data_IF_240831519950
#
_entry.id   IF_240831519950
#
_cell.length_a   1.000
_cell.length_b   1.000
_cell.length_c   1.000
_cell.angle_alpha   90.00
_cell.angle_beta   90.00
_cell.angle_gamma   90.00
#
_symmetry.space_group_name_H-M   'P 1'
#
loop_
_entity.id
_entity.type
_entity.pdbx_description
1 polymer ?
#
# COMPACT_ATOMS: atom_id res chain seq x y z
N UNK A 1 10.29 23.03 33.27
CA UNK A 1 8.95 22.01 32.74
C UNK A 1 8.24 21.61 31.90
N UNK A 2 8.91 21.13 30.88
CA UNK A 2 8.15 20.98 29.27
C UNK A 2 6.90 19.92 29.50
N UNK A 3 5.81 21.05 29.44
CA UNK A 3 4.72 20.52 29.52
C UNK A 3 4.50 19.21 28.23
N UNK A 4 4.40 17.99 28.65
CA UNK A 4 4.52 17.07 27.95
C UNK A 4 3.22 16.91 26.59
N UNK A 5 3.22 17.63 25.78
CA UNK A 5 1.50 17.75 24.70
C UNK A 5 1.41 16.64 24.84
N UNK A 6 0.31 16.43 25.43
CA UNK A 6 -0.54 15.03 24.76
C UNK A 6 -0.80 14.85 22.85
N UNK A 7 0.23 13.90 22.47
CA UNK A 7 -0.28 14.04 20.66
C UNK A 7 -1.05 13.13 20.41
N UNK A 8 -1.54 12.43 21.33
CA UNK A 8 -2.82 11.34 20.72
C UNK A 8 -4.01 10.95 21.68
N UNK A 9 -4.85 10.79 20.99
CA UNK A 9 -6.38 10.95 21.67
C UNK A 9 -6.89 9.05 21.43
N UNK A 10 -7.21 8.48 22.43
CA UNK A 10 -7.93 7.37 22.11
C UNK A 10 -9.11 7.22 22.97
N UNK A 11 -10.03 6.16 22.17
CA UNK A 11 -11.20 5.88 22.94
C UNK A 11 -11.35 4.72 22.72
N UNK A 12 -11.80 3.49 23.25
CA UNK A 12 -12.59 2.37 23.03
C UNK A 12 -14.28 2.32 22.71
N UNK A 13 -14.81 1.35 21.78
CA UNK A 13 -16.24 1.20 20.97
C UNK A 13 -16.11 -0.42 21.55
N UNK A 14 -16.95 -0.45 22.24
CA UNK A 14 -17.67 -1.60 22.66
C UNK A 14 -18.76 -2.44 22.00
N UNK A 15 -18.49 -3.85 21.36
CA UNK A 15 -19.36 -4.78 20.58
C UNK A 15 -19.60 -4.15 19.43
N UNK A 16 -18.34 -3.40 18.55
CA UNK A 16 -18.42 -2.46 17.43
C UNK A 16 -18.95 -3.52 16.33
N UNK A 17 -18.80 -4.92 16.19
CA UNK A 17 -19.72 -5.10 15.27
C UNK A 17 -21.10 -5.16 15.19
N UNK A 18 -21.70 -4.83 16.41
CA UNK A 18 -23.15 -4.26 16.64
C UNK A 18 -23.67 -3.41 16.10
N UNK A 19 -22.81 -2.17 15.98
CA UNK A 19 -22.94 -1.15 15.91
C UNK A 19 -23.40 -0.40 14.61
N UNK A 20 -24.91 0.06 14.02
CA UNK A 20 -25.42 -0.04 12.92
C UNK A 20 -25.44 1.51 12.74
N UNK A 21 -25.72 2.51 13.90
CA UNK A 21 -25.87 3.65 14.10
C UNK A 21 -23.85 4.67 14.04
N UNK A 22 -24.27 5.60 13.83
CA UNK A 22 -22.81 6.89 14.30
C UNK A 22 -22.60 6.80 15.27
N UNK A 23 -21.00 6.57 15.82
CA UNK A 23 -20.88 6.63 17.02
C UNK A 23 -19.59 8.27 16.82
N UNK A 24 -20.15 8.66 18.16
CA UNK A 24 -19.37 9.93 18.59
C UNK A 24 -17.96 9.42 19.82
N UNK A 25 -17.18 10.11 19.84
CA UNK A 25 -16.21 10.17 21.14
C UNK A 25 -16.86 10.97 21.95
N UNK A 26 -15.87 10.91 23.19
CA UNK A 26 -15.99 11.99 23.83
C UNK A 26 -15.36 12.88 23.81
N UNK A 27 -15.72 14.49 24.32
CA UNK A 27 -14.92 15.73 23.66
C UNK A 27 -13.93 15.76 24.25
N UNK A 28 -12.29 16.24 23.67
CA UNK A 28 -10.97 16.13 24.01
C UNK A 28 -10.45 17.68 23.26
N UNK A 29 -9.39 17.97 24.12
CA UNK A 29 -8.61 19.32 24.24
C UNK A 29 -7.37 18.75 23.75
N UNK A 30 -7.37 19.67 22.33
CA UNK A 30 -5.74 19.40 21.72
C UNK A 30 -5.67 20.94 20.83
N UNK A 31 -4.49 21.60 20.85
CA UNK A 31 -3.87 22.33 20.39
C UNK A 31 -4.98 23.59 20.57
N UNK A 32 -5.70 23.78 21.98
CA UNK A 32 -6.71 24.64 22.02
C UNK A 32 -7.90 25.22 21.36
N UNK A 33 -8.29 23.66 21.10
CA UNK A 33 -9.66 23.66 20.43
C UNK A 33 -10.41 22.40 20.77
N UNK A 34 -11.63 22.15 20.93
CA UNK A 34 -12.09 21.04 21.26
C UNK A 34 -12.75 20.32 20.29
N UNK A 35 -12.23 19.05 20.36
CA UNK A 35 -12.29 17.95 19.30
C UNK A 35 -13.47 16.72 19.73
N UNK A 36 -13.84 16.45 19.00
CA UNK A 36 -14.34 14.58 19.00
C UNK A 36 -14.43 14.24 17.75
N UNK A 37 -14.29 12.22 17.94
CA UNK A 37 -14.45 11.52 16.83
C UNK A 37 -15.81 11.24 16.50
N UNK A 38 -15.83 11.09 15.00
CA UNK A 38 -16.89 10.63 14.69
C UNK A 38 -16.59 9.39 13.30
N UNK A 39 -17.18 8.08 14.07
CA UNK A 39 -17.72 7.12 13.65
C UNK A 39 -18.52 6.08 12.55
N UNK A 40 -18.29 6.02 11.84
CA UNK A 40 -19.30 5.70 10.57
C UNK A 40 -19.33 3.96 10.62
N UNK A 41 -19.70 3.20 11.33
CA UNK A 41 -19.17 1.72 10.86
C UNK A 41 -19.78 0.69 9.94
N UNK A 42 -20.74 1.49 9.22
CA UNK A 42 -21.38 1.21 8.09
C UNK A 42 -21.35 1.87 6.80
N UNK A 43 -20.74 2.91 7.03
CA UNK A 43 -20.12 4.32 6.19
C UNK A 43 -21.27 5.17 6.07
N UNK A 44 -21.14 6.19 5.10
CA UNK A 44 -21.94 7.31 4.46
C UNK A 44 -22.81 7.09 3.38
N UNK A 45 -24.22 7.63 3.45
CA UNK A 45 -24.69 7.53 2.27
C UNK A 45 -24.05 8.08 0.92
N UNK A 46 -23.94 7.22 0.07
CA UNK A 46 -23.63 7.37 -1.45
C UNK A 46 -21.85 6.67 -1.48
N UNK A 47 -21.31 6.47 0.04
CA UNK A 47 -19.79 5.60 -0.34
C UNK A 47 -20.32 4.03 0.26
N UNK A 48 -20.20 3.46 -0.76
CA UNK A 48 -20.50 1.81 -0.38
C UNK A 48 -19.20 1.33 0.63
N UNK A 49 -20.07 1.01 1.78
CA UNK A 49 -19.39 -0.39 2.51
C UNK A 49 -18.31 0.14 3.00
N UNK A 50 -17.84 0.81 3.35
CA UNK A 50 -16.48 1.16 4.24
C UNK A 50 -16.58 2.34 5.34
N UNK A 51 -15.59 1.73 6.11
CA UNK A 51 -16.09 2.51 7.80
C UNK A 51 -15.48 4.14 7.29
N UNK A 52 -16.21 4.95 8.18
CA UNK A 52 -15.68 6.07 7.71
C UNK A 52 -15.39 6.89 8.59
N UNK A 53 -14.31 7.44 9.03
CA UNK A 53 -13.71 8.52 10.14
C UNK A 53 -13.81 9.92 9.99
N UNK A 54 -14.03 10.38 11.02
CA UNK A 54 -13.69 12.55 10.70
C UNK A 54 -13.40 12.68 12.40
N UNK A 55 -12.22 13.47 12.35
CA UNK A 55 -11.92 14.57 13.43
C UNK A 55 -13.20 15.93 13.73
N UNK A 56 -13.71 16.24 14.06
CA UNK A 56 -14.68 17.12 14.18
C UNK A 56 -14.71 17.94 15.29
N UNK A 57 -14.47 19.77 14.80
CA UNK A 57 -14.64 20.14 16.32
C UNK A 57 -16.25 20.46 16.68
N UNK A 58 -16.20 20.34 18.11
CA UNK A 58 -17.35 20.14 19.29
C UNK A 58 -17.98 21.32 19.24
N UNK A 59 -17.67 22.40 19.26
CA UNK A 59 -18.29 23.53 19.54
C UNK A 59 -17.88 25.04 18.46
N UNK A 60 -18.10 24.80 17.12
CA UNK A 60 -17.98 25.71 16.21
C UNK A 60 -18.48 26.97 16.14
N UNK A 61 -19.33 27.45 16.94
CA UNK A 61 -20.37 28.40 17.29
C UNK A 61 -20.12 28.90 18.25
N UNK A 62 -18.91 28.43 18.95
CA UNK A 62 -18.51 29.50 20.64
C UNK A 62 -17.05 29.83 19.79
N UNK A 63 -16.71 29.37 18.67
CA UNK A 63 -15.64 30.07 18.41
C UNK A 63 -16.03 31.18 17.57
N UNK A 64 -15.05 32.41 17.65
CA UNK A 64 -15.53 33.35 16.74
C UNK A 64 -15.89 33.68 15.32
N UNK A 65 -16.75 34.37 14.50
CA UNK A 65 -16.66 34.72 13.13
C UNK A 65 -15.47 34.90 12.72
N UNK A 66 -15.38 33.77 11.64
CA UNK A 66 -14.11 33.80 10.90
C UNK A 66 -13.08 33.15 11.42
N UNK A 67 -13.47 32.24 12.19
CA UNK A 67 -12.20 31.46 12.60
C UNK A 67 -11.97 30.40 12.39
N UNK A 68 -10.51 30.16 11.54
CA UNK A 68 -10.11 28.99 11.27
C UNK A 68 -8.64 28.53 12.17
N UNK A 69 -8.61 27.07 12.37
CA UNK A 69 -7.53 25.94 12.68
C UNK A 69 -6.74 25.29 11.21
N UNK A 70 -5.65 24.85 11.71
CA UNK A 70 -4.72 23.80 10.83
C UNK A 70 -4.86 22.61 12.11
N UNK A 71 -5.06 21.40 11.74
CA UNK A 71 -4.75 20.49 12.47
C UNK A 71 -3.74 19.28 11.70
N UNK A 72 -2.92 18.99 12.32
CA UNK A 72 -2.50 17.58 11.79
C UNK A 72 -2.95 16.26 12.64
N UNK A 73 -3.29 15.87 11.69
CA UNK A 73 -3.62 13.92 12.59
C UNK A 73 -3.74 13.02 11.79
N UNK A 74 -3.84 11.73 11.81
CA UNK A 74 -4.03 10.05 11.61
C UNK A 74 -4.74 9.86 12.44
N UNK A 75 -5.85 8.56 11.62
CA UNK A 75 -6.46 8.08 12.21
C UNK A 75 -5.66 6.38 12.42
N UNK A 76 -5.40 5.67 13.71
CA UNK A 76 -4.87 4.56 14.09
C UNK A 76 -5.91 3.64 14.85
N UNK A 77 -6.77 2.64 14.06
CA UNK A 77 -7.39 1.12 14.40
C UNK A 77 -6.81 0.40 14.93
N UNK A 78 -7.21 -0.35 16.12
CA UNK A 78 -6.50 -1.51 17.00
C UNK A 78 -7.38 -2.05 17.07
N UNK A 79 -7.01 -3.24 17.12
CA UNK A 79 -7.46 -4.75 17.01
C UNK A 79 -7.34 -4.75 18.82
N UNK A 80 -6.52 -4.39 19.66
CA UNK A 80 -5.79 -5.03 21.13
C UNK A 80 -5.31 -3.57 21.05
N UNK A 81 -5.12 -3.38 22.64
CA UNK A 81 -4.21 -2.25 22.89
C UNK A 81 -2.47 -2.61 22.38
N UNK A 82 -1.85 -1.77 21.71
CA UNK A 82 -0.45 -2.31 21.07
C UNK A 82 -0.30 -2.76 20.04
N UNK A 83 -1.80 -3.11 19.21
CA UNK A 83 -1.68 -3.88 17.52
C UNK A 83 -2.75 -3.03 16.94
N UNK A 84 -1.62 -2.50 16.11
CA UNK A 84 -1.91 -1.69 15.21
C UNK A 84 -2.76 -2.49 13.71
N UNK A 85 -3.88 -2.64 13.47
CA UNK A 85 -4.90 -2.96 12.54
C UNK A 85 -4.53 -2.26 11.42
N UNK A 86 -4.81 -0.60 11.55
CA UNK A 86 -4.63 0.26 10.25
C UNK A 86 -4.73 1.40 10.78
N UNK A 87 -3.46 2.36 10.19
CA UNK A 87 -3.32 3.42 9.94
C UNK A 87 -3.65 4.34 8.94
N UNK A 88 -3.92 5.43 9.10
CA UNK A 88 -4.23 6.57 7.42
C UNK A 88 -3.04 7.63 7.46
N UNK A 89 -3.09 7.93 6.13
CA UNK A 89 -2.11 9.03 6.22
C UNK A 89 -2.40 9.92 6.78
N UNK A 90 -0.91 10.78 7.38
CA UNK A 90 -0.86 11.95 7.73
C UNK A 90 -2.07 13.03 6.64
N UNK A 91 -2.99 13.74 7.71
CA UNK A 91 -3.70 15.19 6.87
C UNK A 91 -3.38 16.50 7.82
N UNK A 92 -3.21 16.97 6.91
CA UNK A 92 -3.16 18.89 7.66
C UNK A 92 -4.46 19.88 7.20
N UNK A 93 -5.57 19.01 7.16
CA UNK A 93 -6.48 19.75 6.84
C UNK A 93 -6.56 21.45 7.93
N UNK A 94 -7.61 22.42 6.84
CA UNK A 94 -8.07 23.71 7.59
C UNK A 94 -9.28 23.40 8.40
N UNK A 95 -9.56 23.68 9.16
CA UNK A 95 -10.84 23.76 9.80
C UNK A 95 -11.56 24.49 10.02
N UNK A 96 -12.68 25.46 9.86
CA UNK A 96 -13.55 26.42 9.72
C UNK A 96 -14.76 25.92 10.03
N UNK A 97 -15.60 27.39 10.15
CA UNK A 97 -17.57 27.40 10.43
C UNK A 97 -17.93 26.63 9.68
N UNK A 98 -17.57 26.59 8.27
CA UNK A 98 -17.77 26.20 6.90
C UNK A 98 -17.73 24.53 6.85
N UNK A 99 -16.23 24.47 7.32
CA UNK A 99 -15.92 22.74 7.37
C UNK A 99 -15.67 22.66 8.41
N UNK A 100 -16.74 22.14 9.25
CA UNK A 100 -16.30 21.69 10.99
C UNK A 100 -15.69 20.41 11.03
N UNK A 101 -15.30 19.49 9.87
CA UNK A 101 -15.09 18.22 10.02
C UNK A 101 -14.05 17.64 8.84
N UNK A 102 -13.16 16.94 9.18
CA UNK A 102 -12.49 16.11 8.01
C UNK A 102 -11.69 14.95 8.45
N UNK A 103 -11.77 13.87 7.54
CA UNK A 103 -11.89 12.66 7.83
C UNK A 103 -11.86 11.85 6.65
N UNK A 104 -12.01 10.74 6.60
CA UNK A 104 -12.16 9.84 5.73
C UNK A 104 -12.96 8.99 5.46
N UNK A 105 -14.04 9.26 4.33
CA UNK A 105 -15.14 8.72 3.87
C UNK A 105 -15.00 7.16 3.74
N UNK A 106 -13.74 7.02 2.93
CA UNK A 106 -13.30 5.17 2.73
C UNK A 106 -12.38 4.71 3.99
N UNK A 107 -11.86 4.86 5.21
CA UNK A 107 -11.28 4.65 5.77
C UNK A 107 -10.87 2.85 5.57
N UNK A 108 -11.53 2.00 6.30
CA UNK A 108 -11.41 0.62 6.40
C UNK A 108 -13.04 -0.40 5.25
N UNK A 109 -12.85 -1.09 4.06
CA UNK A 109 -13.62 -1.75 3.78
C UNK A 109 -14.55 -2.76 4.65
N UNK A 110 -15.66 -2.89 4.56
CA UNK A 110 -16.65 -4.04 5.41
C UNK A 110 -16.50 -5.47 5.00
N UNK A 111 -15.67 -6.27 5.42
CA UNK A 111 -15.33 -7.11 5.16
C UNK A 111 -16.84 -8.27 5.31
N UNK A 112 -18.05 -8.02 5.94
CA UNK A 112 -19.53 -8.53 6.02
C UNK A 112 -19.86 -8.47 5.20
N UNK A 113 -20.10 -7.48 3.76
CA UNK A 113 -20.59 -7.06 2.76
C UNK A 113 -20.13 -7.35 1.58
N UNK A 114 -18.60 -7.36 1.56
CA UNK A 114 -17.95 -7.70 0.32
C UNK A 114 -18.03 -9.85 0.43
N UNK A 115 -18.35 -10.26 1.61
CA UNK A 115 -18.88 -11.66 1.81
C UNK A 115 -20.51 -11.74 1.42
N UNK A 116 -21.11 -10.54 1.62
CA UNK A 116 -22.56 -10.88 1.19
C UNK A 116 -22.73 -10.49 -0.23
N UNK A 117 -21.89 -9.93 -0.74
CA UNK A 117 -21.84 -9.89 -2.24
C UNK A 117 -21.71 -11.38 -2.96
N UNK A 118 -21.14 -12.26 -2.28
CA UNK A 118 -20.56 -13.84 -2.76
C UNK A 118 -21.12 -14.54 -2.15
N UNK A 119 -22.88 -14.83 -2.56
CA UNK A 119 -23.81 -15.10 -1.74
C UNK A 119 -23.60 -17.03 -1.31
N UNK A 120 -22.35 -17.57 -2.13
CA UNK A 120 -21.62 -18.45 -1.48
C UNK A 120 -21.40 -18.96 0.03
N UNK A 121 -20.69 -17.77 0.47
CA UNK A 121 -20.35 -17.62 1.49
C UNK A 121 -21.28 -18.02 2.46
N UNK A 122 -22.44 -17.97 2.61
CA UNK A 122 -22.99 -17.96 3.95
C UNK A 122 -23.57 -19.42 4.54
N UNK A 123 -23.38 -20.32 3.69
CA UNK A 123 -23.20 -21.99 3.42
C UNK A 123 -22.16 -22.61 3.85
N UNK A 124 -22.64 -22.81 5.40
CA UNK A 124 -21.86 -23.56 6.36
C UNK A 124 -20.65 -23.27 7.29
N UNK A 125 -20.87 -21.93 8.12
CA UNK A 125 -20.23 -21.02 8.88
C UNK A 125 -20.76 -22.22 10.45
N UNK A 126 -20.10 -23.03 10.97
CA UNK A 126 -19.69 -23.54 12.91
C UNK A 126 -18.69 -23.04 13.09
N UNK A 127 -17.92 -21.94 13.12
CA UNK A 127 -17.36 -21.96 14.17
C UNK A 127 -17.76 -21.67 16.16
N UNK A 128 -17.14 -22.81 16.35
CA UNK A 128 -18.24 -22.95 17.79
C UNK A 128 -17.84 -22.17 18.83
N UNK A 129 -16.53 -21.36 18.80
CA UNK A 129 -15.49 -20.03 19.22
C UNK A 129 -15.68 -18.83 18.70
N UNK A 130 -15.78 -17.39 19.25
CA UNK A 130 -15.64 -16.37 18.85
C UNK A 130 -14.44 -16.06 18.49
N UNK A 131 -13.33 -16.85 19.69
CA UNK A 131 -11.59 -16.62 19.08
C UNK A 131 -11.65 -17.02 17.89
N UNK A 132 -12.60 -18.11 17.34
CA UNK A 132 -11.87 -18.79 16.14
C UNK A 132 -12.59 -18.35 15.05
N UNK A 133 -13.53 -17.63 15.32
CA UNK A 133 -14.33 -17.38 14.55
C UNK A 133 -13.63 -15.44 13.60
N UNK A 134 -13.09 -15.21 15.31
CA UNK A 134 -12.08 -13.65 15.19
C UNK A 134 -10.69 -13.81 14.16
N UNK A 135 -10.09 -15.68 14.19
CA UNK A 135 -9.39 -15.77 13.41
C UNK A 135 -9.21 -16.08 12.12
N UNK A 136 -10.29 -16.66 11.44
CA UNK A 136 -10.93 -17.01 10.57
C UNK A 136 -11.26 -15.74 9.84
N UNK A 137 -11.70 -14.77 10.34
CA UNK A 137 -11.74 -13.52 9.39
C UNK A 137 -11.02 -12.71 9.54
N UNK A 138 -9.45 -12.48 10.56
CA UNK A 138 -8.37 -12.03 10.12
C UNK A 138 -7.74 -12.49 9.07
N UNK A 139 -7.67 -14.34 8.60
CA UNK A 139 -6.89 -14.16 7.67
C UNK A 139 -7.71 -14.01 6.61
N UNK A 140 -8.58 -13.90 6.14
CA UNK A 140 -9.68 -13.88 5.18
C UNK A 140 -9.55 -12.45 4.98
N UNK A 141 -9.84 -11.51 5.50
CA UNK A 141 -9.18 -10.16 5.53
C UNK A 141 -7.44 -10.12 4.91
N UNK A 142 -6.56 -10.43 5.43
CA UNK A 142 -5.39 -10.76 5.05
C UNK A 142 -5.13 -11.23 3.79
N UNK A 143 -5.67 -12.27 3.84
CA UNK A 143 -5.95 -12.28 2.00
C UNK A 143 -6.52 -11.60 1.03
N UNK A 144 -7.55 -10.74 1.47
CA UNK A 144 -8.23 -10.11 0.44
C UNK A 144 -6.89 -8.85 -0.07
N UNK A 145 -6.72 -8.44 1.06
CA UNK A 145 -5.49 -7.26 0.98
C UNK A 145 -3.95 -7.80 0.47
N UNK A 146 -4.23 -8.99 0.57
CA UNK A 146 -2.70 -9.42 -0.35
C UNK A 146 -3.27 -9.67 -2.15
N UNK A 147 -4.18 -10.11 -1.80
CA UNK A 147 -4.59 -10.58 -3.72
C UNK A 147 -5.22 -9.15 -4.36
N UNK A 148 -5.94 -7.98 -3.58
CA UNK A 148 -6.18 -6.34 -3.84
C UNK A 148 -4.38 -5.95 -4.49
N UNK A 149 -3.11 -6.60 -3.76
CA UNK A 149 -2.24 -5.94 -4.53
C UNK A 149 -1.69 -6.36 -5.87
N UNK A 150 -1.22 -5.09 -6.79
CA UNK A 150 -0.98 -5.52 -8.02
C UNK A 150 0.07 -6.47 -8.17
N UNK A 151 -0.41 -7.29 -9.31
CA UNK A 151 0.20 -8.65 -9.65
C UNK A 151 2.00 -8.72 -9.49
N UNK A 152 2.42 -7.84 -10.35
CA UNK A 152 4.21 -7.45 -10.00
C UNK A 152 4.36 -6.96 -8.63
N UNK A 153 3.67 -6.58 -8.16
CA UNK A 153 4.36 -6.35 -6.34
C UNK A 153 4.58 -7.36 -5.25
N UNK A 154 3.85 -8.70 -5.68
CA UNK A 154 3.70 -9.77 -5.06
C UNK A 154 4.71 -10.92 -4.68
N UNK A 155 5.04 -10.92 -3.79
CA UNK A 155 6.45 -12.42 -3.99
C UNK A 155 5.96 -13.77 -3.98
N UNK A 156 6.40 -14.79 -4.28
CA UNK A 156 6.11 -16.17 -4.30
C UNK A 156 5.41 -16.51 -3.41
N UNK A 157 6.58 -16.02 -2.21
CA UNK A 157 5.93 -16.49 -0.55
C UNK A 157 4.77 -15.97 -0.06
N UNK A 158 4.38 -14.56 -0.23
CA UNK A 158 2.97 -14.29 -0.42
C UNK A 158 1.79 -14.99 -1.05
N UNK A 159 2.38 -15.50 -2.10
CA UNK A 159 1.02 -16.47 -2.80
C UNK A 159 1.34 -17.87 -2.18
N UNK A 160 2.27 -18.27 -1.90
CA UNK A 160 2.80 -19.84 -1.27
C UNK A 160 1.77 -19.67 0.14
N UNK A 161 1.55 -18.44 0.76
CA UNK A 161 1.02 -18.53 1.91
C UNK A 161 -0.64 -18.40 2.19
N UNK A 162 -0.65 -17.42 0.55
CA UNK A 162 -2.26 -17.06 -0.13
C UNK A 162 -2.49 -18.59 0.04
N UNK A 163 -2.32 -19.02 -0.78
CA UNK A 163 -2.88 -20.67 -0.64
C UNK A 163 -2.54 -21.58 0.13
N UNK A 164 -1.98 -21.59 1.36
CA UNK A 164 -2.31 -22.39 2.53
C UNK A 164 -3.04 -21.80 3.29
N UNK A 165 -3.03 -20.42 3.76
CA UNK A 165 -4.29 -19.79 4.30
C UNK A 165 -6.01 -20.09 3.40
N UNK A 166 -5.99 -20.23 2.17
CA UNK A 166 -7.22 -20.19 1.34
C UNK A 166 -7.53 -21.47 1.88
N UNK A 167 -6.79 -22.73 1.77
CA UNK A 167 -6.67 -24.18 1.86
C UNK A 167 -7.46 -24.32 3.54
N UNK A 168 -6.75 -23.99 4.77
CA UNK A 168 -8.08 -23.22 6.06
C UNK A 168 -8.51 -23.03 6.30
N UNK A 169 -8.95 -21.90 5.26
CA UNK A 169 -10.35 -21.23 5.46
C UNK A 169 -10.98 -22.33 4.97
N UNK A 170 -10.84 -23.14 3.53
CA UNK A 170 -12.14 -24.18 2.95
C UNK A 170 -11.68 -25.18 3.85
N UNK A 171 -11.10 -25.85 4.62
CA UNK A 171 -10.87 -26.58 5.76
C UNK A 171 -12.17 -26.46 6.58
N UNK A 172 -11.90 -25.10 7.05
CA UNK A 172 -12.90 -24.44 8.12
C UNK A 172 -14.39 -24.33 7.51
N UNK A 173 -14.20 -24.70 6.50
CA UNK A 173 -15.94 -25.08 5.82
C UNK A 173 -16.23 -23.48 4.71
N UNK A 174 -15.39 -22.56 4.58
CA UNK A 174 -15.43 -21.49 3.70
C UNK A 174 -15.85 -21.65 2.12
N UNK A 175 -16.54 -21.27 1.82
CA UNK A 175 -16.87 -21.19 0.33
C UNK A 175 -16.21 -20.21 0.07
N UNK A 176 -14.81 -20.37 -0.78
CA UNK A 176 -14.59 -19.54 -1.54
C UNK A 176 -13.63 -19.20 -3.06
N UNK A 177 -14.72 -19.77 -3.36
CA UNK A 177 -13.89 -20.16 -5.37
C UNK A 177 -13.78 -18.99 -5.94
N UNK A 178 -14.23 -17.98 -5.10
CA UNK A 178 -13.90 -16.31 -6.31
C UNK A 178 -12.70 -15.97 -5.60
N UNK A 179 -12.54 -16.68 -4.41
CA UNK A 179 -10.73 -15.88 -4.17
C UNK A 179 -9.99 -17.14 -4.55
N UNK A 180 -10.16 -18.10 -4.79
CA UNK A 180 -9.50 -19.37 -5.51
C UNK A 180 -9.02 -18.86 -7.18
N UNK A 181 -10.00 -18.69 -7.58
CA UNK A 181 -9.76 -17.49 -8.91
C UNK A 181 -9.04 -16.24 -8.98
N UNK A 182 -9.84 -15.44 -8.28
CA UNK A 182 -8.32 -14.31 -7.88
C UNK A 182 -7.12 -14.23 -8.08
N UNK A 183 -7.02 -15.49 -7.23
CA UNK A 183 -5.25 -15.84 -6.87
C UNK A 183 -4.59 -16.73 -7.92
N UNK A 184 -5.75 -17.42 -8.86
CA UNK A 184 -5.01 -18.17 -10.26
C UNK A 184 -4.75 -16.42 -11.03
N UNK A 185 -5.83 -15.86 -11.24
CA UNK A 185 -5.64 -14.55 -11.99
C UNK A 185 -4.29 -13.78 -11.76
N UNK A 186 -4.18 -13.54 -10.27
CA UNK A 186 -2.34 -12.84 -9.88
C UNK A 186 -1.37 -13.67 -10.02
N UNK A 187 -1.78 -15.04 -9.91
CA UNK A 187 -0.52 -15.63 -10.03
C UNK A 187 -0.72 -15.65 -11.56
N UNK A 188 -0.89 -16.03 -12.04
CA UNK A 188 -0.99 -15.37 -13.98
C UNK A 188 -0.58 -14.63 -14.30
N UNK A 189 -1.51 -13.33 -13.72
CA UNK A 189 -0.43 -11.72 -13.94
C UNK A 189 0.71 -11.47 -13.82
N UNK A 190 1.23 -12.20 -12.94
CA UNK A 190 2.44 -12.09 -12.46
C UNK A 190 3.36 -12.74 -12.84
N UNK A 191 3.46 -13.88 -13.06
CA UNK A 191 4.01 -14.90 -14.35
C UNK A 191 4.82 -14.24 -15.78
N UNK A 192 3.51 -13.63 -16.32
CA UNK A 192 3.17 -12.97 -17.72
C UNK A 192 4.38 -11.79 -16.98
N UNK A 193 4.07 -10.73 -16.15
CA UNK A 193 5.12 -10.36 -16.10
C UNK A 193 6.71 -9.91 -15.70
N UNK A 194 6.68 -11.16 -14.80
CA UNK A 194 8.02 -11.71 -15.02
C UNK A 194 8.61 -12.55 -16.20
N UNK A 195 7.52 -12.84 -17.11
CA UNK A 195 8.33 -13.44 -18.71
C UNK A 195 8.41 -11.99 -19.60
N UNK A 196 7.86 -11.21 -19.67
CA UNK A 196 8.02 -9.91 -20.20
C UNK A 196 9.51 -9.09 -19.61
N UNK A 197 9.67 -8.93 -18.48
CA UNK A 197 10.60 -8.73 -17.59
C UNK A 197 12.01 -9.38 -18.44
N UNK A 198 12.33 -10.85 -18.47
CA UNK A 198 12.74 -11.85 -18.82
C UNK A 198 13.06 -11.30 -20.40
N UNK A 199 12.67 -11.09 -21.14
CA UNK A 199 12.63 -10.85 -22.72
C UNK A 199 13.15 -9.29 -22.62
N UNK A 200 12.94 -8.36 -21.64
CA UNK A 200 13.37 -7.32 -21.52
C UNK A 200 14.64 -6.94 -21.87
N UNK A 201 15.30 -8.09 -20.34
CA UNK A 201 16.45 -8.51 -20.11
C UNK A 201 17.44 -9.14 -21.50
N UNK A 202 16.94 -10.13 -22.45
CA UNK A 202 17.55 -10.99 -22.85
C UNK A 202 18.06 -10.09 -24.26
N UNK A 203 17.19 -8.92 -24.84
CA UNK A 203 17.17 -7.83 -25.96
C UNK A 203 18.65 -6.98 -25.00
N UNK A 204 18.05 -6.53 -23.67
CA UNK A 204 19.11 -5.62 -23.63
C UNK A 204 20.71 -6.05 -23.68
N UNK A 205 20.97 -7.37 -23.13
CA UNK A 205 22.07 -8.09 -23.11
C UNK A 205 22.65 -8.29 -24.55
N UNK A 206 21.31 -8.85 -25.58
CA UNK A 206 22.08 -8.42 -26.73
C UNK A 206 22.39 -7.33 -27.64
N UNK A 207 22.05 -6.44 -26.96
CA UNK A 207 22.42 -4.72 -27.87
C UNK A 207 23.40 -4.72 -26.75
N UNK A 208 23.96 -4.78 -25.99
CA UNK A 208 24.92 -4.46 -25.17
C UNK A 208 25.89 -5.49 -25.99
N UNK A 209 25.92 -6.84 -26.07
CA UNK A 209 27.26 -7.19 -26.68
C UNK A 209 27.22 -6.77 -28.35
N UNK A 210 26.73 -6.35 -29.18
CA UNK A 210 26.41 -5.97 -29.90
C UNK A 210 27.55 -4.31 -30.06
N UNK A 211 27.29 -3.78 -28.86
CA UNK A 211 28.20 -2.35 -28.54
C UNK A 211 29.90 -3.13 -28.49
N UNK A 212 29.46 -3.81 -27.46
CA UNK A 212 30.83 -4.20 -27.23
C UNK A 212 31.72 -4.89 -28.09
N UNK A 213 31.08 -5.23 -29.69
CA UNK A 213 32.04 -5.62 -30.39
C UNK A 213 32.65 -4.50 -31.02
N UNK A 214 31.15 -3.66 -31.29
CA UNK A 214 31.83 -2.29 -32.06
C UNK A 214 32.57 -1.44 -31.74
N UNK A 215 32.79 -1.68 -30.14
CA UNK A 215 33.84 -0.50 -29.26
C UNK A 215 35.21 -1.73 -29.20
N UNK A 216 35.07 -2.74 -29.58
CA UNK A 216 36.56 -3.87 -29.82
C UNK A 216 37.01 -3.41 -31.17
N UNK A 217 36.08 -3.33 -32.28
CA UNK A 217 36.62 -2.73 -33.32
C UNK A 217 36.59 -1.60 -33.75
N UNK A 218 36.62 -0.73 -32.94
CA UNK A 218 37.01 0.77 -32.56
C UNK A 218 38.60 0.70 -32.28
N UNK A 219 38.43 0.40 -31.04
CA UNK A 219 39.50 -0.06 -30.41
C UNK A 219 40.92 -0.36 -31.35
N UNK A 220 40.58 -1.58 -32.22
CA UNK A 220 41.23 -2.15 -32.94
C UNK A 220 42.02 -1.24 -33.77
N UNK A 221 41.00 -0.46 -34.73
CA UNK A 221 41.14 0.36 -35.54
C UNK A 221 42.66 1.45 -35.09
N UNK A 222 41.64 1.95 -33.71
CA UNK A 222 42.79 2.99 -33.03
C UNK A 222 44.67 2.61 -33.05
N UNK A 223 44.55 1.22 -32.01
CA UNK A 223 45.47 0.73 -32.23
C UNK A 223 46.41 0.53 -33.55
N UNK A 224 46.01 0.29 -34.64
CA UNK A 224 46.19 0.31 -36.02
C UNK A 224 46.86 1.69 -36.27
N UNK A 225 45.89 2.68 -36.54
CA UNK A 225 46.67 4.19 -37.01
C UNK A 225 47.84 4.72 -36.01
N UNK A 226 47.62 4.34 -34.58
CA UNK A 226 48.80 4.68 -33.81
C UNK A 226 50.32 4.21 -33.84
N UNK A 227 50.15 2.71 -34.57
CA UNK A 227 51.42 2.03 -34.76
C UNK A 227 51.78 2.43 -36.43
N UNK A 228 50.57 2.90 -37.12
CA UNK A 228 50.60 3.88 -38.35
C UNK A 228 52.06 5.03 -38.41
N UNK A 229 51.30 5.71 -37.26
CA UNK A 229 51.84 7.04 -36.94
C UNK A 229 53.33 6.98 -36.47
N UNK A 230 53.26 6.03 -35.85
CA UNK A 230 54.91 5.93 -34.95
C UNK A 230 55.90 5.16 -35.78
N UNK A 231 55.34 4.66 -37.06
CA UNK A 231 56.28 3.90 -38.43
C UNK A 231 56.82 5.77 -39.02
N UNK A 232 55.64 6.04 -39.55
CA UNK A 232 55.97 7.33 -39.72
C UNK A 232 57.00 8.37 -38.99
N UNK A 233 56.61 8.38 -38.20
CA UNK A 233 57.32 9.15 -37.13
C UNK A 233 58.99 8.86 -37.18
N UNK A 234 59.58 7.65 -36.98
CA UNK A 234 60.66 6.65 -36.77
C UNK A 234 61.05 6.42 -38.31
N UNK A 235 60.47 6.66 -39.79
CA UNK A 235 60.92 6.85 -41.04
C UNK A 235 61.26 8.77 -41.03
N UNK A 236 60.60 9.82 -40.64
CA UNK A 236 60.98 11.19 -40.72
C UNK A 236 62.07 11.30 -40.26
N UNK A 237 62.67 10.35 -38.61
CA UNK A 237 63.83 10.78 -37.91
C UNK A 237 64.82 10.27 -39.20
N UNK A 238 64.77 9.02 -39.02
CA UNK A 238 65.99 8.49 -39.97
C UNK A 238 66.17 9.18 -41.48
N UNK A 239 65.14 9.90 -42.46
CA UNK A 239 65.50 10.53 -43.54
C UNK A 239 65.83 12.05 -42.67
N UNK A 240 65.94 12.77 -41.37
CA UNK A 240 66.84 13.37 -40.88
C UNK A 240 68.40 13.16 -40.87
N UNK A 241 68.87 12.45 -40.65
CA UNK A 241 69.90 11.54 -40.11
C UNK A 241 70.91 11.41 -41.04
N UNK A 242 70.05 11.27 -42.38
CA UNK A 242 71.11 10.88 -43.58
C UNK A 242 71.35 12.46 -44.19
N UNK A 243 72.35 13.12 -43.86
CA UNK A 243 72.62 14.32 -45.11
C UNK A 243 73.53 13.64 -46.10
N UNK A 244 73.17 14.22 -47.46
CA UNK A 244 73.78 13.97 -48.40
C UNK A 244 75.33 14.34 -48.14
#
# INVERSE_FOLDING_TARGET
MEDQKQTSYMFEIDNFSEKESVISSPKFLSGGCEWFLKVYPKGELGFDDHLALYLCVANPQSLRLGWKRRATFSFLLLNQPGKDLYKTTESCPLFCAQVPSWGSAKAVASVTRLLAKHPGFAVNLKPKSQLVKTTYMNLLLGLIQTLEKPPHSLSETELSNARSELIDLTEGGFKLDWLKTKLDEVSMGRKKSIAELEEQVMNLKAELNKEKVKSATSAAKVLSLEKTLSDIINLNKKRKLSPN
#
